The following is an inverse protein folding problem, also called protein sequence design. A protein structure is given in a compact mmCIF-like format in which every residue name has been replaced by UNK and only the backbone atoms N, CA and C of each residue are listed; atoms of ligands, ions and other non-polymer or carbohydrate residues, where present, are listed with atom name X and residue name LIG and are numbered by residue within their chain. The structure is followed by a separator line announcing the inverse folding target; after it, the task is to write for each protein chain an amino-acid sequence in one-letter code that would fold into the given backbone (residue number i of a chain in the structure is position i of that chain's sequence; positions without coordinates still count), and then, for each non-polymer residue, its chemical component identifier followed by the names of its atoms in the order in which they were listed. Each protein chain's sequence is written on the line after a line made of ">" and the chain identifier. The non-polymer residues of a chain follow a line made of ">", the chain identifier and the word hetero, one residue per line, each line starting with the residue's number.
data_IF_429778469587
#
_entry.id   IF_429778469587
#
_cell.length_a   1.000
_cell.length_b   1.000
_cell.length_c   1.000
_cell.angle_alpha   90.00
_cell.angle_beta   90.00
_cell.angle_gamma   90.00
#
_symmetry.space_group_name_H-M   'P 1'
#
loop_
_entity.id
_entity.type
_entity.pdbx_description
1 polymer ?
#
# COMPACT_ATOMS: atom_id res chain seq x y z
N UNK A 1 -11.39 9.75 4.63
CA UNK A 1 -10.59 8.64 3.56
C UNK A 1 -9.53 8.21 4.62
N UNK A 2 -9.79 7.10 4.40
CA UNK A 2 -8.79 6.25 5.33
C UNK A 2 -7.18 6.09 4.96
N UNK A 3 -6.21 6.78 5.22
CA UNK A 3 -5.11 7.22 5.18
C UNK A 3 -4.42 6.15 5.37
N UNK A 4 -4.09 5.80 6.35
CA UNK A 4 -3.57 3.99 7.03
C UNK A 4 -3.36 3.01 5.94
N UNK A 5 -5.05 2.44 5.08
CA UNK A 5 -5.04 1.75 4.11
C UNK A 5 -4.03 2.35 2.44
N UNK A 6 -4.87 3.17 2.79
CA UNK A 6 -3.45 3.78 1.43
C UNK A 6 -2.66 3.54 1.78
N UNK A 7 -2.13 4.05 2.60
CA UNK A 7 -0.13 4.26 2.85
C UNK A 7 0.25 2.52 3.21
N UNK A 8 -0.47 1.92 3.89
CA UNK A 8 -0.57 0.29 4.02
C UNK A 8 -0.05 -0.58 2.45
N UNK A 9 -1.43 -0.38 1.50
CA UNK A 9 -1.60 -0.53 0.24
C UNK A 9 -0.21 -0.18 -0.64
N UNK A 10 0.28 1.21 -0.33
CA UNK A 10 1.02 1.84 -1.63
C UNK A 10 2.93 1.31 -1.03
N UNK A 11 2.90 1.10 0.35
CA UNK A 11 3.71 0.38 0.81
C UNK A 11 5.09 -0.73 0.20
N UNK A 12 4.50 -2.06 -0.44
CA UNK A 12 4.88 -2.70 -1.25
C UNK A 12 5.26 -2.32 -2.19
N UNK A 13 4.58 -1.65 -3.18
CA UNK A 13 4.82 -0.98 -4.36
C UNK A 13 5.61 0.24 -4.70
N UNK A 14 6.16 1.09 -3.30
CA UNK A 14 6.93 2.07 -3.31
C UNK A 14 8.30 2.01 -3.74
N UNK A 15 9.08 0.88 -3.38
CA UNK A 15 10.19 0.35 -3.83
C UNK A 15 10.58 0.43 -6.00
N UNK A 16 9.51 -0.07 -5.94
CA UNK A 16 8.86 -0.25 -7.38
C UNK A 16 8.66 1.81 -8.54
N UNK A 17 8.01 1.99 -8.11
CA UNK A 17 7.10 3.09 -8.14
C UNK A 17 7.82 4.55 -7.87
N UNK A 18 9.12 4.65 -7.19
CA UNK A 18 9.70 5.47 -7.12
C UNK A 18 11.25 5.55 -7.75
N UNK A 19 11.32 4.46 -8.25
CA UNK A 19 12.52 3.80 -9.03
C UNK A 19 12.10 3.85 -10.70
N UNK A 20 11.10 5.03 -10.93
CA UNK A 20 10.53 5.67 -12.29
C UNK A 20 11.39 4.71 -13.55
N UNK A 21 10.99 3.56 -14.19
CA UNK A 21 11.68 3.04 -15.37
C UNK A 21 10.80 2.04 -15.60
N UNK A 22 11.18 2.02 -17.47
CA UNK A 22 10.83 0.60 -17.89
C UNK A 22 11.33 -0.98 -17.23
N UNK A 23 12.14 -0.96 -16.39
CA UNK A 23 12.89 -1.79 -16.05
C UNK A 23 11.86 -2.16 -14.90
N UNK A 24 11.29 -0.88 -14.13
CA UNK A 24 10.77 -1.00 -12.77
C UNK A 24 9.77 -1.75 -12.64
N UNK A 25 8.98 -1.06 -14.04
CA UNK A 25 7.67 -1.99 -14.49
C UNK A 25 7.52 -2.84 -14.40
N UNK A 26 8.29 -3.90 -15.57
CA UNK A 26 8.63 -5.44 -15.89
C UNK A 26 9.22 -5.53 -14.49
N UNK A 27 10.31 -5.81 -13.58
CA UNK A 27 10.34 -6.08 -12.23
C UNK A 27 8.72 -6.00 -11.43
N UNK A 28 8.35 -5.32 -11.45
CA UNK A 28 6.72 -4.87 -10.73
C UNK A 28 5.89 -5.87 -10.97
N UNK A 29 5.46 -5.51 -12.40
CA UNK A 29 4.80 -6.87 -13.13
C UNK A 29 4.88 -8.37 -12.79
N UNK A 30 6.48 -8.85 -12.84
CA UNK A 30 6.75 -9.81 -12.31
C UNK A 30 6.46 -10.11 -11.03
N UNK A 31 7.29 -9.27 -10.11
CA UNK A 31 7.26 -10.21 -9.08
C UNK A 31 5.86 -10.05 -8.26
N UNK A 32 5.19 -8.71 -8.02
CA UNK A 32 4.20 -7.82 -7.67
C UNK A 32 3.17 -8.71 -8.40
N UNK A 33 2.90 -8.99 -9.53
CA UNK A 33 1.95 -9.25 -10.74
C UNK A 33 1.54 -11.29 -10.13
N UNK A 34 2.62 -11.92 -9.39
CA UNK A 34 2.69 -13.00 -9.08
C UNK A 34 1.95 -13.20 -7.46
N UNK A 35 2.56 -12.34 -6.81
CA UNK A 35 2.19 -12.07 -5.55
C UNK A 35 0.92 -11.33 -4.96
N UNK A 36 0.87 -10.33 -5.39
CA UNK A 36 -0.36 -8.82 -5.14
C UNK A 36 -1.45 -8.98 -6.17
N UNK A 37 -0.62 -9.37 -7.72
CA UNK A 37 -1.90 -9.22 -8.65
C UNK A 37 -2.01 -8.03 -9.49
N UNK A 38 -1.93 -8.26 -10.64
CA UNK A 38 -1.49 -7.28 -11.77
C UNK A 38 -3.09 -6.01 -11.44
N UNK A 39 -3.63 -6.19 -11.16
CA UNK A 39 -4.95 -5.04 -11.13
C UNK A 39 -4.32 -4.33 -9.71
N UNK A 40 -3.89 -4.97 -8.87
CA UNK A 40 -3.04 -4.15 -7.46
C UNK A 40 -2.53 -3.43 -7.99
N UNK A 41 -1.46 -3.72 -8.67
CA UNK A 41 -0.19 -2.65 -9.26
C UNK A 41 -0.23 -1.74 -10.35
N UNK A 42 -1.42 -1.37 -10.98
CA UNK A 42 -1.88 -1.16 -12.32
C UNK A 42 -2.95 0.23 -11.45
N UNK A 43 -3.82 0.07 -10.59
CA UNK A 43 -4.19 0.52 -9.36
C UNK A 43 -3.21 1.48 -8.44
N UNK A 44 -2.02 0.77 -7.29
CA UNK A 44 -1.45 1.39 -7.23
C UNK A 44 -0.43 2.40 -7.63
N UNK A 45 -0.18 2.01 -9.18
CA UNK A 45 0.51 3.29 -9.76
C UNK A 45 -0.63 4.45 -9.95
N UNK A 46 -2.09 4.11 -10.66
CA UNK A 46 -3.11 5.44 -10.75
C UNK A 46 -2.59 6.18 -9.80
N UNK A 47 -2.61 5.31 -8.27
CA UNK A 47 -3.16 6.39 -7.37
C UNK A 47 -1.70 7.02 -6.99
N UNK A 48 -0.40 6.31 -6.59
CA UNK A 48 0.58 6.87 -6.97
C UNK A 48 1.14 8.27 -8.01
N UNK A 49 0.35 8.11 -9.39
CA UNK A 49 0.52 9.28 -9.99
C UNK A 49 0.24 10.10 -9.61
N UNK A 50 -1.15 10.19 -8.88
CA UNK A 50 -1.46 11.73 -8.55
C UNK A 50 -1.15 12.20 -7.90
N UNK A 51 -0.36 11.03 -6.19
CA UNK A 51 0.09 11.42 -4.52
C UNK A 51 1.55 12.34 -5.22
N UNK A 52 2.54 11.55 -6.44
CA UNK A 52 3.75 11.83 -6.66
C UNK A 52 3.98 13.06 -6.58
N UNK A 53 3.50 14.02 -7.46
CA UNK A 53 3.40 15.45 -7.52
C UNK A 53 3.61 16.17 -6.07
N UNK A 54 2.40 15.73 -5.33
CA UNK A 54 2.12 16.23 -4.24
C UNK A 54 3.39 15.90 -2.73
N UNK A 55 3.58 14.55 -2.92
CA UNK A 55 4.77 14.14 -2.07
C UNK A 55 6.05 14.72 -2.55
N UNK A 56 5.97 14.89 -3.72
CA UNK A 56 7.66 15.79 -3.99
C UNK A 56 7.57 16.95 -3.76
N UNK A 57 6.58 18.09 -4.20
CA UNK A 57 6.63 19.16 -3.49
C UNK A 57 6.61 19.10 -1.80
N UNK A 58 6.56 18.16 -1.37
CA UNK A 58 6.55 18.04 -0.05
C UNK A 58 7.99 17.34 0.41
N UNK A 59 9.13 17.69 1.39
CA UNK A 59 10.31 17.66 1.28
C UNK A 59 9.89 16.19 2.28
N UNK A 60 9.43 16.11 3.35
CA UNK A 60 9.00 15.09 4.85
C UNK A 60 8.32 13.97 3.96
N UNK A 61 7.19 14.28 2.61
CA UNK A 61 6.43 13.64 2.25
C UNK A 61 7.46 12.47 1.45
N UNK A 62 8.23 13.07 0.72
CA UNK A 62 9.42 12.10 0.05
C UNK A 62 10.31 11.40 0.72
N UNK A 63 10.82 12.04 1.65
CA UNK A 63 12.04 11.75 2.49
C UNK A 63 11.28 10.23 3.20
N UNK A 64 9.83 10.14 3.84
CA UNK A 64 8.87 9.08 4.17
C UNK A 64 8.85 7.56 3.38
N UNK A 65 8.42 8.52 1.79
CA UNK A 65 8.39 7.98 0.80
C UNK A 65 9.55 6.86 0.29
N UNK A 66 10.53 7.63 0.51
CA UNK A 66 12.00 7.18 0.28
C UNK A 66 12.22 5.84 1.23
N UNK A 67 12.27 6.07 2.20
CA UNK A 67 13.02 5.37 3.65
C UNK A 67 11.86 4.22 3.68
N UNK A 68 10.53 4.16 2.82
CA UNK A 68 9.62 3.16 2.94
C UNK A 68 9.98 2.38 1.93
N UNK A 69 10.64 2.89 0.89
CA UNK A 69 11.08 2.25 -0.06
C UNK A 69 12.27 1.02 0.57
N UNK A 70 13.14 2.05 1.06
CA UNK A 70 14.26 0.73 1.53
C UNK A 70 13.97 0.17 2.38
N UNK A 71 13.23 0.63 3.97
CA UNK A 71 12.95 -0.31 4.51
C UNK A 71 11.37 -0.04 4.87
N UNK A 72 10.36 -1.04 4.65
CA UNK A 72 8.62 -0.92 4.11
C UNK A 72 8.71 -1.41 5.54
N UNK A 73 9.48 -1.92 6.37
CA UNK A 73 9.34 -2.26 7.88
C UNK A 73 9.02 -1.43 9.09
N UNK A 74 9.73 0.20 8.93
CA UNK A 74 9.74 1.45 9.62
C UNK A 74 8.59 2.24 9.81
N UNK A 75 8.08 1.61 11.14
CA UNK A 75 6.96 2.81 11.45
C UNK A 75 7.29 3.62 11.58
N UNK A 76 8.09 4.19 11.96
CA UNK A 76 8.29 5.86 11.99
C UNK A 76 8.25 6.38 10.68
N UNK A 77 8.67 5.91 9.35
CA UNK A 77 8.83 6.67 8.56
C UNK A 77 6.98 6.02 8.07
N UNK A 78 6.38 5.02 8.05
CA UNK A 78 5.38 4.52 7.99
C UNK A 78 4.19 6.04 8.64
N UNK A 79 4.59 5.58 9.83
CA UNK A 79 3.77 7.54 10.86
C UNK A 79 3.51 8.59 9.81
N UNK A 80 5.13 9.05 9.48
CA UNK A 80 5.40 10.09 8.71
C UNK A 80 4.35 10.36 7.63
N UNK A 81 4.60 8.97 6.71
CA UNK A 81 3.89 9.21 5.15
C UNK A 81 2.57 9.58 5.51
N UNK A 82 2.10 8.83 6.66
CA UNK A 82 0.41 9.21 6.74
C UNK A 82 0.05 9.89 7.22
N UNK A 83 0.85 11.06 8.11
CA UNK A 83 0.57 12.21 8.63
C UNK A 83 0.74 13.50 7.55
N UNK A 84 1.76 12.90 6.50
CA UNK A 84 1.88 13.99 5.23
C UNK A 84 1.09 13.67 4.57
N UNK A 85 0.56 12.49 4.46
CA UNK A 85 -0.59 12.41 3.45
C UNK A 85 -2.25 12.95 3.79
N UNK A 86 -2.08 12.57 5.14
CA UNK A 86 -3.55 12.88 5.78
C UNK A 86 -3.29 14.77 5.54
N UNK A 87 -2.34 15.26 6.00
CA UNK A 87 -2.34 16.89 5.57
C UNK A 87 -2.78 17.11 4.48
N UNK A 88 -1.69 16.98 3.43
CA UNK A 88 -2.06 16.92 1.85
C UNK A 88 -3.58 16.59 1.67
N UNK A 89 -3.84 15.52 1.97
CA UNK A 89 -5.39 15.36 1.24
C UNK A 89 -6.35 16.17 1.89
N UNK A 90 -6.41 16.92 3.34
CA UNK A 90 -6.99 17.63 3.73
C UNK A 90 -6.77 18.85 3.05
N UNK A 91 -5.32 19.54 2.65
CA UNK A 91 -5.44 20.16 2.02
C UNK A 91 -6.30 20.34 0.92
N UNK A 92 -6.23 19.33 0.00
CA UNK A 92 -7.00 19.06 -1.41
C UNK A 92 -8.04 17.74 -1.45
N UNK A 93 -8.65 18.92 -0.36
CA UNK A 93 -10.65 17.68 -0.71
C UNK A 93 -10.63 17.47 -2.04
N UNK A 94 -10.22 17.52 -3.11
CA UNK A 94 -11.02 16.99 -4.44
C UNK A 94 -10.21 15.98 -4.57
N UNK A 95 -8.75 16.05 -5.17
CA UNK A 95 -7.45 15.06 -5.20
C UNK A 95 -8.18 13.84 -3.27
N UNK A 96 -8.17 13.90 -2.66
CA UNK A 96 -8.84 13.42 -1.25
C UNK A 96 -10.02 12.22 -1.58
N UNK A 97 -11.24 12.92 -2.62
CA UNK A 97 -12.29 12.26 -2.71
C UNK A 97 -12.20 11.61 -4.22
N UNK A 98 -10.82 11.83 -4.87
CA UNK A 98 -10.79 10.91 -6.05
C UNK A 98 -9.94 9.71 -5.82
N UNK A 99 -8.81 9.68 -4.76
CA UNK A 99 -8.25 9.09 -4.70
C UNK A 99 -8.80 7.76 -3.40
N UNK A 100 -9.93 8.15 -2.67
CA UNK A 100 -10.94 7.51 -1.91
C UNK A 100 -11.64 6.44 -2.64
N UNK A 101 -12.21 7.89 -4.11
CA UNK A 101 -12.75 6.34 -5.07
C UNK A 101 -11.88 5.84 -5.88
N UNK A 102 -10.82 6.04 -5.87
CA UNK A 102 -10.04 5.21 -6.95
C UNK A 102 -9.99 3.80 -5.54
N UNK A 103 -9.47 3.68 -4.35
CA UNK A 103 -9.15 3.12 -4.01
C UNK A 103 -10.45 2.17 -3.00
N UNK A 104 -11.81 2.51 -2.73
CA UNK A 104 -13.35 2.05 -2.61
C UNK A 104 -13.61 1.57 -4.22
N UNK A 105 -12.70 1.44 -5.51
CA UNK A 105 -13.24 0.85 -7.27
C UNK A 105 -12.49 -0.45 -6.85
N UNK A 106 -13.12 -1.41 -6.03
CA UNK A 106 -12.39 -2.55 -5.67
C UNK A 106 -12.09 -2.71 -4.74
N UNK A 107 -12.55 -2.88 -3.63
CA UNK A 107 -12.12 -2.88 -2.26
C UNK A 107 -10.99 -4.06 -2.02
N UNK A 108 -12.03 -5.78 -2.84
CA UNK A 108 -10.96 -6.75 -2.74
C UNK A 108 -9.98 -6.79 -3.19
N UNK A 109 -9.33 -5.87 -4.17
CA UNK A 109 -7.73 -6.04 -4.37
C UNK A 109 -7.02 -5.31 -3.24
N UNK A 110 -7.37 -4.33 -2.88
CA UNK A 110 -6.87 -3.40 -1.83
C UNK A 110 -6.75 -4.28 -0.55
N UNK A 111 -7.82 -4.85 -0.40
CA UNK A 111 -7.90 -5.90 0.90
C UNK A 111 -6.70 -7.24 1.13
N UNK A 112 -6.67 -7.74 -0.67
CA UNK A 112 -5.88 -8.92 -0.61
C UNK A 112 -4.47 -8.78 -0.71
N UNK A 113 -4.49 -7.44 -1.66
CA UNK A 113 -2.80 -6.77 -1.85
C UNK A 113 -2.31 -6.71 -0.43
N UNK A 114 -3.01 -5.76 0.80
CA UNK A 114 -2.44 -5.18 2.04
C UNK A 114 -2.73 -6.54 2.77
N UNK A 115 -3.33 -7.77 2.51
CA UNK A 115 -3.12 -9.07 3.63
C UNK A 115 -2.09 -9.97 2.96
N UNK A 116 -1.86 -10.10 1.77
CA UNK A 116 -0.75 -11.04 1.24
C UNK A 116 0.82 -10.35 1.65
N UNK A 117 0.97 -8.92 1.51
CA UNK A 117 2.01 -8.33 2.08
C UNK A 117 2.10 -8.16 3.53
N UNK A 118 1.25 -7.89 4.12
CA UNK A 118 1.19 -8.33 6.00
C UNK A 118 1.18 -9.68 6.40
N UNK A 119 1.08 -10.79 5.89
CA UNK A 119 1.43 -12.38 5.70
C UNK A 119 2.90 -12.71 5.78
N UNK A 120 3.29 -11.79 4.26
CA UNK A 120 4.65 -12.35 4.36
C UNK A 120 6.00 -11.48 5.06
N UNK A 121 5.33 -10.37 5.77
CA UNK A 121 6.12 -9.74 6.66
C UNK A 121 6.13 -10.85 8.50
N UNK A 122 5.10 -11.04 8.18
CA UNK A 122 4.61 -11.72 9.77
C UNK A 122 5.35 -13.46 9.40
N UNK A 123 5.82 -13.55 8.18
CA UNK A 123 6.83 -15.12 7.86
C UNK A 123 7.88 -15.15 8.37
N UNK A 124 8.73 -13.90 8.18
CA UNK A 124 10.23 -13.45 8.09
C UNK A 124 10.28 -13.22 9.77
N UNK A 125 9.38 -13.07 10.26
CA UNK A 125 9.37 -12.78 12.03
C UNK A 125 9.22 -13.30 12.72
N UNK A 126 9.46 -14.73 13.29
CA UNK A 126 9.08 -16.23 14.42
C UNK A 126 7.85 -15.85 15.01
N UNK A 127 7.20 -16.98 14.54
CA UNK A 127 5.87 -17.12 15.96
C UNK A 127 4.43 -16.05 15.84
N UNK A 128 3.49 -17.06 15.98
CA UNK A 128 1.84 -16.90 15.90
C UNK A 128 1.35 -15.94 15.49
N UNK A 129 -0.33 -15.40 15.13
CA UNK A 129 -1.02 -16.85 15.08
C UNK A 129 -1.98 -17.02 13.81
N UNK A 130 -2.33 -18.44 13.69
CA UNK A 130 -3.24 -18.87 12.91
C UNK A 130 -4.02 -18.11 12.64
N UNK A 131 -5.02 -17.83 11.43
CA UNK A 131 -6.54 -17.30 10.59
C UNK A 131 -6.56 -19.08 10.53
N UNK A 132 -6.90 -19.39 11.67
CA UNK A 132 -8.48 -20.18 11.41
C UNK A 132 -9.61 -20.03 10.83
N UNK A 133 -9.96 -19.77 10.16
CA UNK A 133 -11.48 -19.24 9.42
C UNK A 133 -12.01 -21.05 9.89
N UNK A 134 -12.14 -20.59 11.26
CA UNK A 134 -13.17 -22.10 11.86
C UNK A 134 -14.52 -21.22 11.35
N UNK A 135 -15.24 -21.71 10.15
CA UNK A 135 -16.18 -21.33 10.22
C UNK A 135 -17.15 -22.44 10.55
N UNK A 136 -18.02 -21.75 11.48
CA UNK A 136 -18.47 -22.67 12.51
C UNK A 136 -19.56 -23.40 11.60
N UNK A 137 -19.67 -24.26 11.70
CA UNK A 137 -21.41 -25.26 12.11
C UNK A 137 -21.20 -26.34 13.10
N UNK A 138 -21.05 -26.22 14.25
CA UNK A 138 -20.97 -27.53 15.29
C UNK A 138 -22.87 -27.81 15.04
N UNK A 139 -22.61 -29.12 14.69
CA UNK A 139 -23.96 -29.91 15.14
C UNK A 139 -22.81 -31.55 14.92
N UNK A 140 -22.80 -31.88 16.29
CA UNK A 140 -22.86 -33.27 16.73
C UNK A 140 -24.08 -33.86 17.31
N UNK A 141 -24.34 -35.06 16.75
CA UNK A 141 -25.24 -35.23 17.23
C UNK A 141 -24.98 -36.80 17.22
#
# INVERSE_FOLDING_TARGET
>A
MDVVTLTAFLTPFLPYLLKAGEKAAEEAGKKLGEGLGAGAWEKAKALWTKLQPKVEAKPMAKGAAEELANSPKDDDAKETLQKQLKKLLDEDRALAAEIARLLEENPETVAKAINTYNVAQNVTGDYNKSIAVVQGDGTIN
#
